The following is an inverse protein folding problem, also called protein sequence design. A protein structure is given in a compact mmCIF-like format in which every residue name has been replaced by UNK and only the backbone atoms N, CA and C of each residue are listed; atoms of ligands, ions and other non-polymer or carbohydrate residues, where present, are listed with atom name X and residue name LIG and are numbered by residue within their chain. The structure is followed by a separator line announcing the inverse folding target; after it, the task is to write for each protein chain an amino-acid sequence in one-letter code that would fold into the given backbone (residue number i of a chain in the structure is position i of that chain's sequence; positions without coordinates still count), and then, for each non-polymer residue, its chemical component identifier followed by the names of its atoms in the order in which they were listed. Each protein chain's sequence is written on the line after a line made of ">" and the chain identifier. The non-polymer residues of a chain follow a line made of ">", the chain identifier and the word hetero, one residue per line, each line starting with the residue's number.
data_IF_134850728418
#
_entry.id   IF_134850728418
#
_cell.length_a   1.000
_cell.length_b   1.000
_cell.length_c   1.000
_cell.angle_alpha   90.00
_cell.angle_beta   90.00
_cell.angle_gamma   90.00
#
_symmetry.space_group_name_H-M   'P 1'
#
loop_
_entity.id
_entity.type
_entity.pdbx_description
1 polymer ?
#
# COMPACT_ATOMS: atom_id res chain seq x y z
N UNK A 1 2.32 4.45 -8.00
CA UNK A 1 1.38 4.25 -9.26
C UNK A 1 1.00 2.86 -9.28
N UNK A 2 1.77 1.72 -8.67
CA UNK A 2 1.56 0.47 -8.53
C UNK A 2 1.79 -0.07 -9.95
N UNK A 3 2.12 0.16 -10.79
CA UNK A 3 2.51 -0.17 -12.23
C UNK A 3 1.29 -0.42 -12.80
N UNK A 4 0.44 0.55 -12.72
CA UNK A 4 -0.96 0.27 -13.21
C UNK A 4 -1.66 -0.61 -13.18
N UNK A 5 -1.54 -1.71 -12.43
CA UNK A 5 -1.91 -3.27 -11.78
C UNK A 5 -2.27 -2.58 -10.55
N UNK A 6 -2.85 -1.81 -9.57
CA UNK A 6 -3.76 -1.65 -8.42
C UNK A 6 -4.85 -2.23 -8.81
N UNK A 7 -5.78 -2.17 -9.43
CA UNK A 7 -6.87 -2.75 -9.90
C UNK A 7 -7.01 -4.06 -10.92
N UNK A 8 -5.68 -5.05 -10.64
CA UNK A 8 -5.65 -5.72 -11.32
C UNK A 8 -4.66 -6.58 -10.63
N UNK A 9 -4.71 -7.10 -9.43
CA UNK A 9 -3.40 -7.85 -8.37
C UNK A 9 -3.18 -9.17 -8.78
N UNK A 10 -3.75 -9.73 -9.51
CA UNK A 10 -3.79 -11.06 -10.22
C UNK A 10 -2.54 -10.94 -11.39
N UNK A 11 -2.35 -9.66 -12.03
CA UNK A 11 -1.43 -9.32 -12.54
C UNK A 11 -0.21 -8.90 -12.53
N UNK A 12 -0.44 -7.66 -11.59
CA UNK A 12 0.41 -7.22 -10.39
C UNK A 12 1.40 -8.56 -9.86
N UNK A 13 0.71 -9.73 -9.12
CA UNK A 13 1.55 -11.02 -8.36
C UNK A 13 2.63 -11.90 -9.77
N UNK A 14 1.71 -11.72 -10.78
CA UNK A 14 2.87 -12.43 -12.00
C UNK A 14 4.07 -11.95 -12.42
N UNK A 15 4.02 -10.34 -12.05
CA UNK A 15 5.03 -9.61 -12.51
C UNK A 15 6.14 -9.44 -11.27
N UNK A 16 5.34 -9.62 -10.26
CA UNK A 16 6.38 -9.41 -9.18
C UNK A 16 7.04 -11.12 -9.28
N UNK A 17 6.43 -11.94 -9.26
CA UNK A 17 6.91 -13.36 -9.69
C UNK A 17 7.93 -13.72 -10.37
N UNK A 18 7.52 -12.87 -11.49
CA UNK A 18 8.56 -13.38 -12.77
C UNK A 18 9.84 -12.25 -12.53
N UNK A 19 9.69 -11.23 -12.06
CA UNK A 19 10.84 -9.82 -11.90
C UNK A 19 11.15 -9.84 -10.85
N UNK A 20 12.31 -10.58 -10.26
CA UNK A 20 12.87 -10.99 -8.71
C UNK A 20 13.31 -9.25 -8.57
N UNK A 21 13.90 -7.97 -9.06
CA UNK A 21 14.10 -6.98 -8.73
C UNK A 21 13.23 -6.08 -8.56
N UNK A 22 11.99 -6.89 -9.41
CA UNK A 22 10.59 -5.79 -9.57
C UNK A 22 10.49 -5.39 -7.70
N UNK A 23 9.99 -3.73 -7.78
CA UNK A 23 9.39 -3.77 -6.18
C UNK A 23 8.38 -2.65 -6.70
N UNK A 24 6.98 -2.18 -6.08
CA UNK A 24 6.17 -1.81 -6.25
C UNK A 24 5.83 -0.79 -5.15
N UNK A 25 5.56 0.25 -5.79
CA UNK A 25 5.06 1.46 -4.70
C UNK A 25 3.69 2.16 -5.09
N UNK A 26 2.97 2.46 -4.12
CA UNK A 26 1.55 2.72 -4.15
C UNK A 26 0.91 3.79 -5.23
N UNK A 27 1.42 5.14 -4.94
CA UNK A 27 1.50 6.14 -5.05
C UNK A 27 -0.39 6.90 -5.00
N UNK A 28 -1.14 7.82 -5.58
CA UNK A 28 -2.18 8.32 -5.64
C UNK A 28 -3.59 7.27 -6.06
N UNK A 29 -3.28 5.79 -5.91
CA UNK A 29 -4.38 4.87 -5.88
C UNK A 29 -4.98 4.19 -4.80
N UNK A 30 -4.43 4.23 -3.23
CA UNK A 30 -5.47 3.80 -2.36
C UNK A 30 -6.12 2.79 -2.86
N UNK A 31 -7.31 3.65 -3.65
CA UNK A 31 -8.72 3.09 -3.59
C UNK A 31 -8.84 2.14 -4.67
N UNK A 32 -7.87 1.72 -5.74
CA UNK A 32 -7.92 -0.08 -6.13
C UNK A 32 -7.66 -0.72 -4.99
N UNK A 33 -7.33 -0.08 -4.09
CA UNK A 33 -6.80 -1.80 -2.76
C UNK A 33 -8.11 -1.95 -1.91
N UNK A 34 -8.87 -0.67 -1.99
CA UNK A 34 -9.45 -0.58 -0.32
C UNK A 34 -10.90 -1.10 -1.02
N UNK A 35 -11.16 -0.94 -2.43
CA UNK A 35 -12.46 -1.49 -2.85
C UNK A 35 -12.09 -3.37 -3.29
N UNK A 36 -11.19 -3.50 -2.94
CA UNK A 36 -10.90 -4.87 -2.93
C UNK A 36 -9.95 -6.12 -1.53
N UNK A 37 -10.80 -5.58 -0.41
CA UNK A 37 -9.85 -5.55 0.79
C UNK A 37 -9.47 -7.17 1.07
N UNK A 38 -10.31 -8.04 0.90
CA UNK A 38 -9.51 -9.86 0.71
C UNK A 38 -8.46 -9.61 0.05
N UNK A 39 -8.90 -9.50 -1.72
CA UNK A 39 -7.76 -9.57 -2.24
C UNK A 39 -6.63 -8.75 -2.33
N UNK A 40 -6.71 -7.79 -1.92
CA UNK A 40 -5.31 -6.58 -1.41
C UNK A 40 -4.77 -7.38 -0.05
N UNK A 41 -5.56 -7.51 1.24
CA UNK A 41 -4.96 -7.89 2.27
C UNK A 41 -3.87 -8.81 2.01
N UNK A 42 -4.47 -10.76 1.58
CA UNK A 42 -3.76 -11.46 1.26
C UNK A 42 -2.29 -10.99 0.07
N UNK A 43 -2.33 -10.25 -0.96
CA UNK A 43 -1.22 -9.77 -1.82
C UNK A 43 -0.30 -9.16 -1.07
N UNK A 44 -0.98 -7.92 -0.34
CA UNK A 44 0.32 -7.14 0.70
C UNK A 44 1.05 -7.82 1.58
N UNK A 45 0.69 -9.37 2.28
CA UNK A 45 0.84 -9.99 3.21
C UNK A 45 1.94 -11.13 2.71
N UNK A 46 1.83 -11.64 1.19
CA UNK A 46 2.40 -12.82 0.02
C UNK A 46 3.49 -11.94 -0.20
N UNK A 47 3.56 -10.45 -0.78
CA UNK A 47 4.36 -9.61 -1.40
C UNK A 47 4.81 -8.62 -0.73
N UNK A 48 4.83 -8.95 1.47
CA UNK A 48 5.18 -7.68 1.77
C UNK A 48 6.96 -7.21 1.53
N UNK A 49 7.42 -7.89 1.18
CA UNK A 49 9.15 -7.24 0.91
C UNK A 49 9.11 -6.38 -0.35
N UNK A 50 8.42 -6.35 -0.82
CA UNK A 50 8.17 -5.94 -2.31
C UNK A 50 7.68 -4.69 -2.40
N UNK A 51 7.06 -4.42 -1.66
CA UNK A 51 5.83 -3.12 -1.85
C UNK A 51 6.48 -1.86 -0.68
N UNK A 52 6.42 -0.89 -1.73
CA UNK A 52 6.72 0.20 -0.72
C UNK A 52 5.72 1.04 -0.68
N UNK A 53 5.33 2.55 0.24
CA UNK A 53 4.49 2.72 0.06
C UNK A 53 5.21 4.57 -0.16
N UNK A 54 4.01 5.21 -0.58
CA UNK A 54 4.09 6.13 -1.73
C UNK A 54 3.05 6.99 -2.21
N UNK A 55 2.90 8.23 -2.16
CA UNK A 55 1.52 9.25 -2.40
C UNK A 55 1.61 10.15 -4.07
N UNK A 56 2.65 10.11 -4.16
CA UNK A 56 2.65 11.43 -5.36
C UNK A 56 3.18 12.67 -4.68
N UNK A 57 2.31 13.06 -3.54
CA UNK A 57 2.21 14.18 -2.95
C UNK A 57 2.55 14.12 -1.46
N UNK A 58 3.00 15.46 -0.77
CA UNK A 58 2.92 15.66 0.60
C UNK A 58 1.27 16.69 1.31
N UNK A 59 0.49 15.63 1.74
CA UNK A 59 -0.74 16.82 2.39
C UNK A 59 -0.75 15.43 3.40
N UNK A 60 -0.87 16.15 4.45
CA UNK A 60 -0.64 15.90 6.03
C UNK A 60 -1.96 15.01 6.29
N UNK A 61 -3.33 15.53 5.93
CA UNK A 61 -4.46 15.38 5.97
C UNK A 61 -4.75 13.99 5.28
N UNK A 62 -4.58 13.70 4.40
CA UNK A 62 -4.79 12.67 3.59
C UNK A 62 -4.16 11.40 3.95
N UNK A 63 -2.67 11.01 5.03
CA UNK A 63 -2.84 9.94 5.46
C UNK A 63 -3.70 9.08 6.60
N UNK A 64 -4.07 9.93 6.98
CA UNK A 64 -5.64 9.06 8.26
C UNK A 64 -5.80 7.94 7.09
N UNK A 65 -6.36 8.53 5.86
CA UNK A 65 -7.21 7.52 5.02
C UNK A 65 -6.15 6.02 4.57
N UNK A 66 -5.01 6.54 4.47
CA UNK A 66 -4.34 5.26 4.07
C UNK A 66 -3.96 4.86 5.07
N UNK A 67 -3.79 5.13 6.76
CA UNK A 67 -3.77 4.52 7.77
C UNK A 67 -5.03 3.55 7.96
N UNK A 68 -6.07 4.37 7.71
CA UNK A 68 -7.61 3.48 7.87
C UNK A 68 -7.40 2.44 6.63
N UNK A 69 -7.31 2.55 5.63
CA UNK A 69 -7.56 1.55 4.82
C UNK A 69 -6.11 -0.08 4.96
N UNK A 70 -4.94 0.56 5.57
CA UNK A 70 -4.42 -0.19 5.99
C UNK A 70 -4.19 -1.09 6.98
N UNK A 71 -4.73 -0.69 8.38
CA UNK A 71 -4.23 -1.05 9.54
C UNK A 71 -5.72 -1.38 10.18
N UNK A 72 -6.88 -0.87 9.81
CA UNK A 72 -8.20 -1.24 10.26
C UNK A 72 -8.96 -2.25 9.83
N UNK A 73 -10.03 -2.86 10.24
CA UNK A 73 -11.41 -3.99 10.19
C UNK A 73 -12.00 -3.05 9.49
N UNK A 74 -12.39 -1.91 9.50
CA UNK A 74 -13.43 -0.97 9.25
C UNK A 74 -14.17 -1.12 7.79
N UNK A 75 -15.24 -1.27 7.35
CA UNK A 75 -16.19 -1.37 6.31
C UNK A 75 -16.61 -0.14 5.79
N UNK A 76 -17.46 -0.12 4.83
CA UNK A 76 -18.33 1.08 3.80
C UNK A 76 -17.83 2.39 4.42
N UNK A 77 -16.46 2.90 4.36
CA UNK A 77 -16.62 4.38 4.05
C UNK A 77 -15.63 5.18 3.06
N UNK A 78 -16.18 6.62 3.07
CA UNK A 78 -15.41 7.63 1.94
C UNK A 78 -14.46 7.43 1.83
N UNK A 79 -14.09 7.66 0.80
CA UNK A 79 -12.75 8.39 -0.24
C UNK A 79 -12.50 9.51 0.37
N UNK A 80 -11.28 10.20 0.21
CA UNK A 80 -11.23 11.47 0.24
C UNK A 80 -11.25 12.78 -0.85
N UNK A 81 -11.10 11.65 -2.19
CA UNK A 81 -11.21 12.49 -3.47
C UNK A 81 -12.22 11.19 -4.13
N UNK A 82 -13.57 11.94 -4.47
CA UNK A 82 -14.61 11.99 -4.86
C UNK A 82 -14.09 11.81 -6.46
N UNK A 83 -13.58 12.38 -6.87
CA UNK A 83 -12.86 11.86 -8.53
C UNK A 83 -12.06 11.33 -8.71
N UNK A 84 -11.10 10.78 -7.91
CA UNK A 84 -10.52 9.16 -8.16
C UNK A 84 -11.19 7.82 -7.52
N UNK A 85 -12.21 7.83 -6.74
CA UNK A 85 -13.02 6.69 -6.85
C UNK A 85 -14.55 7.52 -6.73
N UNK A 86 -15.79 6.37 -6.98
CA UNK A 86 -16.90 6.45 -6.46
C UNK A 86 -17.83 5.51 -5.64
N UNK A 87 -16.73 4.39 -5.17
CA UNK A 87 -16.94 3.12 -4.47
C UNK A 87 -16.56 3.98 -2.74
N UNK A 88 -17.41 2.75 -1.99
CA UNK A 88 -16.40 2.76 -0.68
C UNK A 88 -15.17 2.26 -0.91
N UNK A 89 -14.30 2.77 0.31
CA UNK A 89 -13.44 1.56 0.76
C UNK A 89 -13.27 0.90 1.88
N UNK A 90 -12.52 -0.28 1.90
CA UNK A 90 -12.79 -1.18 3.11
C UNK A 90 -11.30 -1.42 3.52
N UNK A 91 -11.26 -1.08 4.81
CA UNK A 91 -9.92 -1.62 5.51
C UNK A 91 -9.48 -3.14 5.15
N UNK A 92 -8.29 -3.14 5.00
CA UNK A 92 -7.58 -4.80 5.25
C UNK A 92 -6.79 -4.90 6.21
N UNK A 93 -7.09 -4.64 7.33
CA UNK A 93 -6.36 -5.58 8.42
C UNK A 93 -5.28 -5.83 8.40
N UNK A 94 -4.12 -5.21 8.20
CA UNK A 94 -2.83 -6.15 7.75
C UNK A 94 -2.21 -5.82 8.86
N UNK A 95 -1.62 -6.90 9.19
CA UNK A 95 -0.40 -7.42 10.52
C UNK A 95 0.25 -6.67 10.62
N UNK A 96 1.04 -6.09 11.85
CA UNK A 96 2.00 -4.98 12.03
C UNK A 96 3.25 -5.25 11.35
N UNK A 97 3.45 -6.57 11.23
CA UNK A 97 5.02 -6.61 10.77
C UNK A 97 4.91 -6.08 9.58
N UNK A 98 3.74 -6.26 8.63
CA UNK A 98 3.63 -5.90 7.03
C UNK A 98 3.69 -4.74 6.57
N UNK A 99 2.75 -3.96 7.87
CA UNK A 99 2.67 -2.08 8.19
C UNK A 99 4.12 -1.50 8.09
N UNK A 100 4.72 -2.44 8.89
CA UNK A 100 6.38 -1.62 9.49
C UNK A 100 7.19 -1.96 8.02
N UNK A 101 7.00 -2.91 7.21
CA UNK A 101 7.28 -3.48 6.12
C UNK A 101 7.39 -2.31 4.70
N UNK A 102 5.73 -2.29 4.83
CA UNK A 102 5.51 -1.19 4.03
C UNK A 102 5.74 0.53 3.93
N UNK A 103 5.59 0.71 5.21
CA UNK A 103 6.09 2.18 5.52
C UNK A 103 7.13 2.46 5.47
N UNK A 104 8.12 1.71 6.18
CA UNK A 104 9.13 2.08 5.84
C UNK A 104 10.44 0.97 5.89
N UNK A 105 10.42 -0.22 6.01
CA UNK A 105 11.64 -0.92 6.38
C UNK A 105 11.92 -1.13 4.81
N UNK A 106 11.08 -1.72 3.62
CA UNK A 106 11.41 -1.73 2.37
C UNK A 106 11.97 -0.62 1.63
N UNK A 107 11.69 0.62 2.30
CA UNK A 107 12.07 1.80 1.73
C UNK A 107 13.92 1.98 2.06
N UNK A 108 13.90 1.79 3.44
CA UNK A 108 15.67 1.59 4.02
C UNK A 108 16.55 0.62 3.52
N UNK A 109 15.84 -0.48 2.56
CA UNK A 109 16.92 -1.25 2.08
C UNK A 109 16.85 -1.01 0.99
N UNK A 110 15.92 -0.06 0.22
CA UNK A 110 16.69 0.11 -1.44
C UNK A 110 17.34 1.33 -1.42
N UNK A 111 16.66 2.47 -0.12
CA UNK A 111 17.43 3.91 -0.39
C UNK A 111 18.42 3.69 1.03
N UNK A 112 19.83 3.49 0.64
CA UNK A 112 20.71 3.48 1.46
C UNK A 112 20.92 4.89 1.89
N UNK A 113 20.79 5.85 1.03
CA UNK A 113 20.75 7.44 1.76
C UNK A 113 20.00 7.32 2.87
N UNK A 114 18.82 6.92 3.17
CA UNK A 114 17.59 7.24 4.19
C UNK A 114 18.82 7.06 5.52
N UNK A 115 17.94 7.82 6.50
CA UNK A 115 18.59 7.28 7.99
C UNK A 115 18.52 6.35 8.85
N UNK A 116 19.24 4.95 9.07
CA UNK A 116 19.10 3.89 9.36
C UNK A 116 18.53 3.17 10.87
N UNK A 117 18.12 4.63 11.16
CA UNK A 117 18.33 4.07 13.19
C UNK A 117 17.05 5.89 13.48
N UNK A 118 16.19 5.66 14.22
CA UNK A 118 15.20 6.62 14.28
C UNK A 118 14.38 6.05 14.29
N UNK A 119 13.95 4.77 13.59
CA UNK A 119 12.59 4.46 13.21
C UNK A 119 11.69 3.43 14.23
N UNK A 120 10.84 3.32 14.67
CA UNK A 120 9.80 2.35 15.49
C UNK A 120 10.35 1.12 15.09
N UNK A 121 10.72 0.49 16.49
CA UNK A 121 11.12 -1.08 16.46
C UNK A 121 10.18 -1.93 16.46
#
# INVERSE_FOLDING_TARGET
>A
HFNWYGNNLAKAGKQLDSLPNLTLELGAVLYDFGRQPRAAREFFIKYQDRILFGKDSYAANEFPYYWRVFETKDEYFDYYRDYHAFWKLYGLDLPDEVLKKVYYKNALRWTKGLPQKGWPR
#
